data_IF_153020555724
#
_entry.id   IF_153020555724
#
_cell.length_a   1.000
_cell.length_b   1.000
_cell.length_c   1.000
_cell.angle_alpha   90.00
_cell.angle_beta   90.00
_cell.angle_gamma   90.00
#
_symmetry.space_group_name_H-M   'P 1'
#
loop_
_entity.id
_entity.type
_entity.pdbx_description
1 polymer ?
#
# COMPACT_ATOMS: atom_id res chain seq x y z
N UNK A 1 -22.91 -9.20 -5.49
CA UNK A 1 -21.98 -9.44 -4.74
C UNK A 1 -20.95 -8.73 -4.69
N UNK A 2 -19.92 -7.73 -3.74
CA UNK A 2 -19.58 -7.16 -4.12
C UNK A 2 -17.91 -7.50 -3.88
N UNK A 3 -17.33 -6.86 -4.89
CA UNK A 3 -15.91 -8.17 -4.64
C UNK A 3 -14.65 -6.85 -5.59
N UNK A 4 -13.24 -6.80 -5.16
CA UNK A 4 -12.08 -6.44 -5.99
C UNK A 4 -11.74 -7.60 -7.25
N UNK A 5 -12.30 -7.93 -8.10
CA UNK A 5 -11.76 -9.09 -9.23
C UNK A 5 -11.85 -10.07 -8.45
N UNK A 6 -12.59 -10.04 -7.66
CA UNK A 6 -13.21 -11.69 -6.84
C UNK A 6 -12.95 -11.97 -5.63
N UNK A 7 -11.57 -11.14 -5.18
CA UNK A 7 -10.86 -11.14 -4.13
C UNK A 7 -12.04 -10.57 -3.20
N UNK A 8 -12.14 -10.90 -1.78
CA UNK A 8 -13.11 -10.38 -0.60
C UNK A 8 -14.60 -10.62 -0.62
N UNK A 9 -15.01 -11.36 -1.54
CA UNK A 9 -16.24 -11.51 -2.34
C UNK A 9 -17.55 -11.55 -1.52
N UNK A 10 -18.64 -10.64 -1.19
CA UNK A 10 -19.40 -10.41 -0.11
C UNK A 10 -20.14 -9.40 -0.42
N UNK A 11 -20.85 -8.78 0.92
CA UNK A 11 -21.86 -8.05 0.75
C UNK A 11 -20.89 -6.72 1.94
N UNK A 12 -20.64 -5.64 1.34
CA UNK A 12 -20.28 -4.59 1.92
C UNK A 12 -21.45 -3.89 2.10
N UNK A 13 -21.22 -3.25 3.31
CA UNK A 13 -22.12 -2.33 4.41
C UNK A 13 -20.96 -1.66 4.93
N UNK A 14 -21.58 -0.03 5.56
CA UNK A 14 -20.86 0.54 5.95
C UNK A 14 -21.37 0.03 7.77
N UNK A 15 -20.75 0.79 9.03
CA UNK A 15 -21.53 0.65 10.27
C UNK A 15 -22.68 0.99 10.69
N UNK A 16 -23.41 2.04 9.62
CA UNK A 16 -25.17 2.35 9.92
C UNK A 16 -25.50 2.57 8.29
N UNK A 17 -26.32 1.48 8.02
CA UNK A 17 -26.06 1.49 6.23
C UNK A 17 -27.06 2.22 5.74
N UNK A 18 -28.42 2.55 7.22
CA UNK A 18 -29.17 3.83 6.97
C UNK A 18 -29.15 5.11 6.87
N UNK A 19 -27.52 5.34 7.46
CA UNK A 19 -27.25 7.17 7.29
C UNK A 19 -27.31 7.57 6.03
N UNK A 20 -27.59 8.77 6.20
CA UNK A 20 -27.57 9.93 4.80
C UNK A 20 -25.61 10.28 4.88
N UNK A 21 -25.24 10.72 3.60
CA UNK A 21 -23.82 10.60 3.32
C UNK A 21 -24.06 12.46 2.95
N UNK A 22 -23.53 13.29 3.61
CA UNK A 22 -22.90 14.19 2.85
C UNK A 22 -21.66 14.36 2.70
N UNK A 23 -21.02 15.22 1.21
CA UNK A 23 -19.39 14.93 0.86
C UNK A 23 -19.06 16.47 0.73
N UNK A 24 -18.26 16.59 1.46
CA UNK A 24 -17.21 17.60 1.08
C UNK A 24 -16.13 17.36 0.55
N UNK A 25 -15.91 17.70 -0.52
CA UNK A 25 -14.56 17.67 -1.37
C UNK A 25 -13.66 18.51 -1.37
N UNK A 26 -12.28 18.08 -0.32
CA UNK A 26 -11.34 19.28 0.12
C UNK A 26 -9.82 18.72 -0.44
N UNK A 27 -9.74 17.65 -1.04
CA UNK A 27 -8.49 17.44 -1.65
C UNK A 27 -8.43 16.98 -3.24
N UNK A 28 -7.11 17.30 -3.33
CA UNK A 28 -7.12 17.38 -5.30
C UNK A 28 -5.71 16.82 -5.05
N UNK A 29 -5.38 16.15 -6.16
CA UNK A 29 -4.11 15.74 -7.25
C UNK A 29 -2.93 16.54 -6.36
N UNK A 30 -3.29 17.96 -6.42
CA UNK A 30 -2.37 18.88 -5.68
C UNK A 30 -1.88 18.64 -4.11
N UNK A 31 -2.90 17.95 -3.32
CA UNK A 31 -3.12 18.01 -1.95
C UNK A 31 -4.57 18.34 -1.26
N UNK A 32 -4.41 18.66 0.34
CA UNK A 32 -5.45 19.07 0.51
C UNK A 32 -5.40 20.27 1.56
N UNK A 33 -5.73 21.83 0.97
CA UNK A 33 -5.42 22.82 1.45
C UNK A 33 -6.45 23.43 2.83
N UNK A 34 -5.52 24.08 3.59
CA UNK A 34 -6.28 24.41 4.68
C UNK A 34 -7.44 25.43 4.68
N UNK A 35 -7.72 26.25 3.36
CA UNK A 35 -8.92 26.91 3.11
C UNK A 35 -10.31 25.90 2.96
N UNK A 36 -10.00 25.06 2.29
CA UNK A 36 -10.84 23.93 1.46
C UNK A 36 -11.30 23.63 2.73
N UNK A 37 -10.63 23.12 4.06
CA UNK A 37 -10.74 22.58 5.01
C UNK A 37 -11.59 23.23 6.20
N UNK A 38 -11.18 24.39 6.43
CA UNK A 38 -11.90 25.12 6.99
C UNK A 38 -13.34 25.15 6.39
N UNK A 39 -13.17 25.65 5.03
CA UNK A 39 -14.68 26.06 4.58
C UNK A 39 -15.44 24.66 4.55
N UNK A 40 -15.29 23.82 4.49
CA UNK A 40 -15.96 22.74 4.51
C UNK A 40 -16.47 22.27 6.05
N UNK A 41 -15.75 22.09 6.93
CA UNK A 41 -16.29 22.23 8.28
C UNK A 41 -17.15 23.37 8.61
N UNK A 42 -17.51 24.33 8.11
CA UNK A 42 -18.04 25.65 8.20
C UNK A 42 -19.68 25.21 7.38
N UNK A 43 -19.08 24.96 6.26
CA UNK A 43 -20.32 24.14 5.00
C UNK A 43 -21.31 23.29 6.06
N UNK A 44 -20.36 22.50 6.74
CA UNK A 44 -21.09 20.81 6.98
C UNK A 44 -21.66 21.51 8.51
N UNK A 45 -21.28 22.19 9.10
CA UNK A 45 -21.79 22.96 10.38
C UNK A 45 -23.20 23.12 10.16
N UNK A 46 -23.29 23.90 9.10
CA UNK A 46 -24.34 25.04 8.55
C UNK A 46 -25.58 24.00 7.84
N UNK A 47 -25.06 23.19 7.47
CA UNK A 47 -25.41 21.85 7.21
C UNK A 47 -26.75 21.17 7.80
N UNK A 48 -26.25 21.32 9.64
CA UNK A 48 -26.20 20.38 10.24
C UNK A 48 -25.76 18.80 10.01
N UNK A 49 -25.12 18.37 9.86
CA UNK A 49 -24.51 17.01 9.73
C UNK A 49 -24.09 16.71 11.40
N UNK A 50 -24.67 15.52 11.57
CA UNK A 50 -24.37 14.74 13.42
C UNK A 50 -23.06 14.51 13.73
N UNK A 51 -21.88 14.24 12.57
CA UNK A 51 -20.91 13.67 12.86
C UNK A 51 -19.69 13.57 11.63
N UNK A 52 -18.78 14.09 11.58
CA UNK A 52 -17.42 14.18 10.86
C UNK A 52 -16.82 13.43 10.99
N UNK A 53 -16.47 12.18 9.57
CA UNK A 53 -15.28 11.57 8.95
C UNK A 53 -14.22 11.80 8.44
N UNK A 54 -13.51 12.61 9.33
CA UNK A 54 -12.17 13.67 8.47
C UNK A 54 -10.55 12.79 8.52
N UNK A 55 -10.52 11.20 7.64
CA UNK A 55 -9.64 10.29 6.87
C UNK A 55 -8.28 11.39 6.86
N UNK A 56 -7.96 12.47 7.53
CA UNK A 56 -7.00 13.67 6.97
C UNK A 56 -6.22 13.84 7.88
N UNK A 57 -4.82 14.45 7.62
CA UNK A 57 -3.62 14.93 8.42
C UNK A 57 -2.35 15.38 7.95
N UNK A 58 -1.82 16.05 8.81
CA UNK A 58 -0.86 17.02 8.08
C UNK A 58 0.69 16.65 8.47
N UNK A 59 1.75 15.98 7.90
CA UNK A 59 3.40 15.82 8.00
C UNK A 59 3.82 16.89 8.36
N UNK A 60 3.52 17.97 9.39
CA UNK A 60 3.62 18.96 10.55
C UNK A 60 4.64 18.43 11.56
N UNK A 61 6.04 18.69 11.81
CA UNK A 61 6.49 18.41 12.64
C UNK A 61 6.47 19.06 14.04
N UNK A 62 4.86 19.64 13.99
CA UNK A 62 4.95 20.26 15.15
C UNK A 62 3.40 20.36 15.21
N UNK A 63 2.96 19.15 16.15
CA UNK A 63 1.74 18.94 16.37
C UNK A 63 1.00 20.07 17.54
N UNK A 64 1.93 20.24 18.16
CA UNK A 64 2.20 21.03 19.27
C UNK A 64 0.55 22.62 19.45
N UNK A 65 0.49 23.05 18.56
CA UNK A 65 0.10 24.47 18.21
C UNK A 65 -1.64 24.16 17.36
N UNK A 66 -2.26 23.82 18.13
CA UNK A 66 -4.05 23.17 17.77
C UNK A 66 -4.86 24.59 16.86
N UNK A 67 -3.87 25.53 16.64
CA UNK A 67 -4.63 26.81 16.62
C UNK A 67 -4.14 27.08 15.19
N UNK A 68 -3.21 26.62 14.93
CA UNK A 68 -2.51 26.47 13.36
C UNK A 68 -3.02 25.13 12.06
N UNK A 69 -3.74 24.74 13.15
CA UNK A 69 -4.45 23.45 12.16
C UNK A 69 -5.52 22.88 11.67
N UNK A 70 -6.15 23.17 10.68
CA UNK A 70 -6.96 23.73 9.97
C UNK A 70 -8.00 22.62 10.14
N UNK A 71 -7.36 21.48 10.78
CA UNK A 71 -8.61 20.02 11.18
C UNK A 71 -8.57 20.38 12.72
N UNK A 72 -7.83 20.84 13.39
CA UNK A 72 -8.12 21.56 15.05
C UNK A 72 -9.34 21.84 15.36
N UNK A 73 -8.81 23.84 14.48
CA UNK A 73 -9.96 25.02 14.21
C UNK A 73 -11.14 24.08 13.82
N UNK A 74 -11.35 23.55 12.87
CA UNK A 74 -12.43 23.18 12.42
C UNK A 74 -13.61 22.03 13.07
N UNK A 75 -12.45 21.19 13.78
CA UNK A 75 -13.32 20.10 14.74
C UNK A 75 -13.28 20.77 16.22
N UNK A 76 -12.82 21.92 16.61
CA UNK A 76 -13.21 22.88 17.70
C UNK A 76 -14.43 23.68 17.13
N UNK A 77 -14.91 24.21 16.27
CA UNK A 77 -16.24 24.95 16.06
C UNK A 77 -17.19 24.00 16.02
N UNK A 78 -16.94 22.60 15.32
CA UNK A 78 -17.95 21.67 14.91
C UNK A 78 -18.15 21.27 16.44
N UNK A 79 -17.21 20.42 17.77
CA UNK A 79 -17.86 20.48 18.89
C UNK A 79 -18.69 21.36 19.88
N UNK A 80 -18.13 22.61 19.26
CA UNK A 80 -18.82 23.85 20.15
C UNK A 80 -20.54 23.68 19.39
N UNK A 81 -20.81 23.10 18.47
CA UNK A 81 -22.15 23.07 17.57
C UNK A 81 -22.64 22.03 18.02
N UNK A 82 -22.27 21.00 18.70
CA UNK A 82 -22.89 19.44 19.19
C UNK A 82 -22.13 18.22 18.03
N UNK A 83 -21.12 18.62 17.00
CA UNK A 83 -20.91 17.63 15.94
C UNK A 83 -19.36 17.40 16.25
N UNK A 84 -19.89 15.90 16.80
CA UNK A 84 -18.05 15.05 16.82
C UNK A 84 -17.26 14.53 15.26
N UNK A 85 -16.20 15.34 15.40
CA UNK A 85 -15.09 14.78 14.70
C UNK A 85 -14.58 13.57 14.58
N UNK A 86 -14.45 12.77 13.85
CA UNK A 86 -13.75 11.52 14.08
C UNK A 86 -12.59 11.51 12.99
N UNK A 87 -10.94 11.63 13.52
CA UNK A 87 -9.53 11.82 13.05
C UNK A 87 -8.98 10.43 12.82
N UNK A 88 -8.16 10.75 11.64
CA UNK A 88 -6.77 9.12 11.67
C UNK A 88 -5.80 9.94 12.33
N UNK A 89 -5.23 8.44 13.04
CA UNK A 89 -3.71 8.94 14.14
C UNK A 89 -2.73 8.79 13.08
N UNK A 90 -2.95 8.78 11.32
CA UNK A 90 -2.15 9.09 10.63
C UNK A 90 -1.16 7.73 10.50
N UNK A 91 0.02 7.40 9.23
CA UNK A 91 0.47 6.33 8.73
C UNK A 91 2.56 6.29 9.25
N UNK A 92 2.85 7.75 9.92
CA UNK A 92 4.01 7.38 9.84
C UNK A 92 4.44 6.75 11.17
N UNK A 93 3.91 6.09 11.81
CA UNK A 93 3.99 4.79 12.57
C UNK A 93 5.57 3.90 12.27
N UNK A 94 6.31 3.28 12.73
CA UNK A 94 5.94 2.98 14.80
C UNK A 94 6.67 3.63 15.31
N UNK A 95 7.31 4.28 15.22
CA UNK A 95 8.04 4.81 16.01
C UNK A 95 7.14 6.03 17.04
N UNK A 96 7.65 6.47 18.35
CA UNK A 96 6.92 7.15 19.38
C UNK A 96 7.42 8.81 18.82
N UNK A 97 5.79 9.38 19.03
CA UNK A 97 5.86 10.54 18.75
C UNK A 97 5.36 10.84 17.28
N UNK A 98 4.66 10.08 16.94
CA UNK A 98 4.35 9.82 14.98
C UNK A 98 3.25 9.93 14.50
N UNK A 99 2.17 10.15 16.24
CA UNK A 99 0.30 10.66 15.84
C UNK A 99 0.29 11.81 15.41
N UNK A 100 -0.62 12.21 14.55
CA UNK A 100 -1.41 13.27 13.98
C UNK A 100 -2.92 13.59 15.04
N UNK A 101 -3.24 14.63 14.53
CA UNK A 101 -4.62 14.95 15.16
C UNK A 101 -4.96 15.24 16.49
N UNK A 102 -4.02 15.46 17.28
CA UNK A 102 -3.61 15.75 18.83
C UNK A 102 -5.13 16.26 19.42
N UNK A 103 -6.32 17.13 18.65
CA UNK A 103 -6.85 17.85 19.35
C UNK A 103 -7.66 17.00 20.37
N UNK A 104 -7.43 17.49 21.53
CA UNK A 104 -8.60 16.97 22.51
C UNK A 104 -10.05 16.52 22.65
N UNK A 105 -10.65 17.52 21.73
CA UNK A 105 -11.87 17.79 21.01
C UNK A 105 -12.21 16.74 19.70
N UNK A 106 -11.51 15.95 19.40
CA UNK A 106 -11.69 14.96 18.27
C UNK A 106 -11.39 13.36 19.35
N UNK A 107 -12.19 12.60 18.11
CA UNK A 107 -11.85 10.84 18.13
C UNK A 107 -10.76 10.56 17.12
N UNK A 108 -9.10 10.60 17.75
CA UNK A 108 -8.28 9.85 16.81
C UNK A 108 -8.27 7.99 16.86
N UNK A 109 -7.98 8.01 15.61
CA UNK A 109 -8.62 6.63 15.35
C UNK A 109 -7.13 5.75 14.97
N UNK A 110 -6.33 4.76 15.73
CA UNK A 110 -5.52 3.91 14.81
C UNK A 110 -5.96 2.48 13.78
N UNK A 111 -5.14 2.02 13.08
CA UNK A 111 -5.23 1.02 12.82
C UNK A 111 -4.54 -0.19 13.27
N UNK A 112 -5.84 -1.47 13.14
CA UNK A 112 -5.38 -2.61 13.46
C UNK A 112 -5.49 -3.72 12.01
N UNK A 113 -5.15 -4.56 12.26
CA UNK A 113 -5.79 -6.12 11.71
C UNK A 113 -6.68 -6.84 12.04
N UNK A 114 -7.37 -7.77 11.12
CA UNK A 114 -8.57 -8.62 11.42
C UNK A 114 -7.93 -9.50 11.30
N UNK A 115 -8.58 -10.87 11.02
CA UNK A 115 -8.31 -12.03 11.09
C UNK A 115 -8.35 -12.63 10.04
N UNK A 116 -9.28 -12.10 8.90
CA UNK A 116 -8.93 -12.80 7.13
C UNK A 116 -7.51 -11.01 6.95
N UNK A 117 -6.88 -12.40 6.00
CA UNK A 117 -5.83 -12.07 5.46
C UNK A 117 -5.50 -12.12 4.03
N UNK A 118 -5.07 -11.86 3.43
CA UNK A 118 -5.16 -12.11 1.54
C UNK A 118 -3.67 -12.22 1.35
N UNK A 119 -3.49 -13.71 0.61
CA UNK A 119 -2.08 -14.29 1.36
C UNK A 119 -2.23 -14.72 -1.14
N UNK A 120 -1.30 -15.07 -1.14
CA UNK A 120 -0.34 -15.00 -2.71
C UNK A 120 0.06 -16.15 -2.74
N UNK A 121 -0.32 -17.49 -3.28
CA UNK A 121 0.33 -18.89 -3.46
C UNK A 121 1.79 -18.30 -4.71
N UNK A 122 2.89 -18.91 -4.71
CA UNK A 122 3.61 -18.88 -5.61
C UNK A 122 3.92 -20.53 -5.73
N UNK A 123 3.50 -21.36 -6.62
CA UNK A 123 4.13 -22.06 -7.21
C UNK A 123 5.17 -22.74 -8.41
N UNK A 124 6.22 -23.56 -7.95
CA UNK A 124 7.57 -23.35 -8.63
C UNK A 124 7.10 -24.86 -9.54
N UNK A 125 8.39 -24.93 -10.68
CA UNK A 125 8.11 -26.28 -11.12
C UNK A 125 8.49 -27.46 -10.82
N UNK A 126 9.10 -27.17 -9.35
CA UNK A 126 9.30 -28.78 -8.77
C UNK A 126 8.25 -28.55 -7.79
N UNK A 127 7.16 -28.37 -7.98
CA UNK A 127 5.91 -28.47 -6.86
C UNK A 127 5.87 -27.85 -5.72
N UNK A 128 6.99 -27.41 -5.78
CA UNK A 128 7.16 -26.48 -4.14
C UNK A 128 6.54 -25.14 -3.96
N UNK A 129 5.53 -25.10 -2.79
CA UNK A 129 4.54 -23.93 -3.15
C UNK A 129 5.02 -22.91 -1.60
N UNK A 130 5.21 -21.95 -2.26
CA UNK A 130 5.61 -20.55 -1.36
C UNK A 130 3.82 -19.76 -0.71
N UNK A 131 3.58 -18.87 0.57
CA UNK A 131 2.80 -18.57 0.66
C UNK A 131 3.46 -17.25 1.21
N UNK A 132 2.95 -15.82 0.06
CA UNK A 132 3.31 -14.72 0.31
C UNK A 132 2.40 -13.33 0.20
N UNK A 133 2.75 -12.38 0.14
CA UNK A 133 1.48 -11.19 0.64
C UNK A 133 1.43 -9.91 -1.05
N UNK A 134 0.34 -10.06 -1.10
CA UNK A 134 -0.61 -9.43 -2.85
C UNK A 134 -1.70 -9.24 -2.84
N UNK A 135 -2.51 -8.41 -3.37
CA UNK A 135 -3.70 -8.09 -4.01
C UNK A 135 -3.60 -8.96 -5.58
N UNK A 136 -3.21 -9.73 -5.83
CA UNK A 136 -3.06 -10.72 -7.02
C UNK A 136 -4.09 -10.74 -7.45
N UNK A 137 -5.01 -9.76 -8.83
CA UNK A 137 -6.24 -10.31 -9.36
C UNK A 137 -6.16 -10.83 -10.61
N UNK A 138 -4.54 -11.63 -11.25
CA UNK A 138 -4.27 -11.92 -12.44
C UNK A 138 -4.24 -12.96 -12.38
N UNK A 139 -5.14 -13.56 -13.66
CA UNK A 139 -5.04 -15.06 -13.67
C UNK A 139 -3.72 -15.64 -14.55
N UNK A 140 -3.20 -16.50 -14.63
CA UNK A 140 -2.07 -16.92 -15.34
C UNK A 140 -1.94 -18.30 -15.90
N UNK A 141 -3.68 -18.64 -16.08
CA UNK A 141 -4.10 -19.90 -16.51
C UNK A 141 -3.19 -21.02 -16.17
N UNK A 142 -2.42 -21.06 -15.04
CA UNK A 142 -1.98 -22.14 -14.18
C UNK A 142 -0.90 -22.69 -15.36
N UNK A 143 -0.22 -21.49 -16.08
CA UNK A 143 0.92 -21.05 -16.87
C UNK A 143 2.42 -21.29 -15.79
N UNK A 144 3.48 -21.98 -16.40
CA UNK A 144 4.62 -22.21 -15.58
C UNK A 144 5.96 -21.08 -16.63
N UNK A 145 6.26 -19.96 -15.86
CA UNK A 145 6.86 -18.89 -16.61
C UNK A 145 8.94 -19.01 -16.03
N UNK A 146 9.36 -18.51 -16.99
CA UNK A 146 10.85 -18.56 -16.40
C UNK A 146 11.11 -17.67 -15.31
N UNK A 147 11.39 -17.83 -13.94
CA UNK A 147 12.17 -16.91 -13.72
C UNK A 147 13.56 -16.78 -13.31
N UNK A 148 14.06 -15.24 -13.00
CA UNK A 148 15.59 -14.64 -13.25
C UNK A 148 15.46 -14.00 -12.22
N UNK A 149 17.00 -14.11 -11.47
CA UNK A 149 16.86 -13.22 -10.20
C UNK A 149 17.69 -11.99 -10.75
N UNK A 150 16.71 -10.79 -10.29
CA UNK A 150 17.67 -9.24 -10.80
C UNK A 150 18.73 -8.82 -10.45
N UNK A 151 19.57 -9.66 -9.73
CA UNK A 151 20.82 -9.71 -9.79
C UNK A 151 21.69 -9.98 -11.15
N UNK A 152 21.30 -11.04 -11.83
CA UNK A 152 21.57 -11.83 -12.52
C UNK A 152 21.26 -11.11 -14.02
N UNK A 153 20.09 -10.37 -13.97
CA UNK A 153 19.97 -9.85 -14.91
C UNK A 153 20.28 -8.21 -15.19
N UNK A 154 21.46 -7.72 -14.61
CA UNK A 154 21.51 -6.32 -14.88
C UNK A 154 22.03 -6.15 -16.33
N UNK A 155 21.66 -4.69 -16.66
CA UNK A 155 21.93 -3.90 -18.24
C UNK A 155 23.28 -4.06 -18.16
N UNK A 156 24.17 -3.88 -17.24
CA UNK A 156 25.77 -3.33 -17.55
C UNK A 156 26.16 -4.35 -16.66
N UNK A 157 27.41 -4.87 -17.21
CA UNK A 157 28.95 -6.00 -16.12
C UNK A 157 29.36 -5.25 -14.93
N UNK A 158 29.10 -3.44 -14.80
CA UNK A 158 30.00 -3.17 -13.99
C UNK A 158 29.09 -3.27 -12.67
N UNK A 159 30.02 -3.77 -12.01
CA UNK A 159 29.40 -4.40 -10.20
C UNK A 159 28.31 -3.18 -9.69
N UNK A 160 28.32 -1.63 -9.67
CA UNK A 160 27.50 -0.82 -9.49
C UNK A 160 26.09 -1.19 -9.78
N UNK A 161 26.41 -1.57 -10.87
CA UNK A 161 24.69 -1.61 -11.44
C UNK A 161 24.36 -3.32 -10.89
N UNK A 162 25.10 -4.16 -11.13
CA UNK A 162 24.79 -5.33 -10.25
C UNK A 162 24.19 -5.32 -9.15
N UNK A 163 25.03 -4.63 -8.64
CA UNK A 163 24.02 -4.45 -6.76
C UNK A 163 22.99 -3.55 -6.67
N UNK A 164 22.67 -2.76 -7.70
CA UNK A 164 21.44 -1.94 -8.07
C UNK A 164 20.45 -2.90 -8.49
N UNK A 165 20.51 -4.09 -9.45
CA UNK A 165 19.57 -5.04 -10.43
C UNK A 165 19.04 -6.00 -9.18
N UNK A 166 19.73 -6.58 -7.97
CA UNK A 166 18.86 -7.05 -7.33
C UNK A 166 17.94 -6.62 -6.53
N UNK A 167 17.63 -5.17 -6.67
CA UNK A 167 16.46 -4.40 -6.15
C UNK A 167 15.47 -4.04 -7.09
N UNK A 168 16.18 -4.45 -8.57
CA UNK A 168 15.42 -4.13 -9.68
C UNK A 168 15.15 -2.45 -9.32
N UNK A 169 15.73 -1.83 -9.70
CA UNK A 169 15.63 -0.06 -9.41
C UNK A 169 15.50 0.03 -10.90
N UNK A 170 14.80 1.30 -11.00
CA UNK A 170 14.84 2.13 -12.36
C UNK A 170 16.16 1.75 -12.84
N UNK A 171 16.17 1.15 -14.12
CA UNK A 171 16.83 0.79 -15.51
C UNK A 171 17.75 0.37 -15.37
N UNK A 172 17.89 -0.20 -14.09
CA UNK A 172 19.08 -1.22 -13.79
C UNK A 172 18.90 -2.92 -14.78
N UNK A 173 17.47 -3.15 -15.05
CA UNK A 173 17.48 -4.70 -15.24
C UNK A 173 17.64 -4.22 -16.98
N UNK A 174 18.39 -5.33 -17.15
CA UNK A 174 18.64 -5.83 -19.04
C UNK A 174 16.88 -6.29 -19.46
N UNK A 175 16.60 -5.96 -20.37
CA UNK A 175 14.99 -5.98 -21.11
C UNK A 175 15.28 -7.42 -21.92
N UNK A 176 16.35 -7.78 -22.72
CA UNK A 176 16.28 -9.12 -23.14
C UNK A 176 16.60 -10.21 -22.36
N UNK A 177 16.63 -10.45 -20.99
CA UNK A 177 16.76 -10.88 -20.09
C UNK A 177 15.82 -11.16 -19.27
N UNK A 178 14.49 -10.11 -19.09
CA UNK A 178 13.68 -10.13 -18.39
C UNK A 178 12.40 -10.43 -19.17
N UNK A 179 12.20 -10.01 -20.02
CA UNK A 179 11.40 -10.32 -21.01
C UNK A 179 10.60 -11.24 -21.21
N UNK A 180 9.19 -11.60 -20.65
CA UNK A 180 8.67 -12.60 -20.50
C UNK A 180 9.03 -13.80 -19.52
N UNK A 181 9.72 -13.36 -18.65
CA UNK A 181 10.01 -13.75 -17.44
C UNK A 181 9.30 -13.39 -15.76
N UNK A 182 9.20 -14.26 -14.55
CA UNK A 182 9.22 -13.90 -13.46
C UNK A 182 10.48 -13.33 -12.95
N UNK A 183 10.45 -12.07 -12.25
CA UNK A 183 11.49 -11.02 -11.63
C UNK A 183 11.63 -11.52 -10.35
N UNK A 184 12.88 -12.43 -9.73
CA UNK A 184 12.72 -11.86 -8.35
C UNK A 184 14.04 -10.58 -7.76
N UNK A 185 12.79 -9.86 -6.87
CA UNK A 185 13.99 -9.11 -6.44
C UNK A 185 13.96 -8.42 -4.84
N UNK A 186 14.65 -8.09 -4.67
CA UNK A 186 14.84 -7.62 -2.93
C UNK A 186 14.73 -6.22 -2.93
N UNK A 187 13.74 -6.60 -2.01
CA UNK A 187 12.54 -4.84 -1.48
C UNK A 187 11.54 -4.89 -2.55
N UNK A 188 10.67 -3.99 -2.38
CA UNK A 188 9.23 -4.19 -3.28
C UNK A 188 9.48 -2.31 -3.96
N UNK A 189 10.65 -1.85 -4.51
CA UNK A 189 10.86 -0.87 -4.87
C UNK A 189 11.03 -0.92 -6.89
N UNK A 190 11.53 -2.41 -7.06
CA UNK A 190 11.25 -3.13 -8.39
C UNK A 190 10.00 -2.97 -9.41
N UNK A 191 8.49 -2.87 -9.08
CA UNK A 191 7.45 -2.87 -9.56
C UNK A 191 7.68 -2.35 -10.75
N UNK A 192 8.07 -0.88 -10.73
CA UNK A 192 7.64 -0.28 -11.97
C UNK A 192 9.26 -0.76 -13.48
N UNK A 193 10.00 -1.07 -12.61
CA UNK A 193 11.00 -1.21 -13.72
C UNK A 193 10.82 -2.73 -14.20
N UNK A 194 10.57 -3.89 -13.58
CA UNK A 194 10.12 -5.18 -13.90
C UNK A 194 9.00 -4.78 -15.28
N UNK A 195 7.69 -3.69 -14.94
CA UNK A 195 6.59 -3.88 -15.69
C UNK A 195 7.57 -3.04 -16.92
N UNK A 196 8.37 -1.99 -16.86
CA UNK A 196 8.75 -1.22 -18.04
C UNK A 196 9.71 -2.14 -19.15
N UNK A 197 10.50 -3.43 -18.69
CA UNK A 197 11.11 -4.57 -19.20
C UNK A 197 10.26 -5.41 -20.05
N UNK A 198 8.96 -5.42 -19.32
CA UNK A 198 8.01 -6.40 -20.00
C UNK A 198 8.17 -7.50 -19.11
N UNK A 199 8.92 -7.66 -17.86
CA UNK A 199 8.48 -8.92 -16.78
C UNK A 199 7.19 -9.50 -16.97
N UNK A 200 6.39 -10.34 -16.95
CA UNK A 200 5.18 -11.03 -16.87
C UNK A 200 4.73 -11.76 -15.42
N UNK A 201 5.55 -10.99 -14.17
CA UNK A 201 5.68 -11.28 -13.09
C UNK A 201 6.70 -10.68 -12.20
N UNK A 202 6.42 -10.20 -11.01
CA UNK A 202 7.54 -9.72 -10.10
C UNK A 202 7.54 -10.93 -8.50
N UNK A 203 8.29 -11.56 -8.01
CA UNK A 203 8.73 -11.62 -6.95
C UNK A 203 9.73 -10.70 -6.27
N UNK A 204 8.77 -10.63 -5.05
CA UNK A 204 9.99 -9.12 -3.99
C UNK A 204 9.77 -10.23 -2.86
N UNK A 205 11.33 -9.92 -2.09
CA UNK A 205 10.98 -9.79 -0.64
C UNK A 205 12.08 -9.35 0.39
N UNK A 206 11.95 -9.40 1.77
CA UNK A 206 12.19 -8.85 2.57
C UNK A 206 12.24 -9.99 4.06
N UNK A 207 13.18 -8.93 5.04
CA UNK A 207 12.74 -9.91 6.16
C UNK A 207 11.60 -10.36 6.84
N UNK A 208 10.58 -9.02 6.90
CA UNK A 208 9.35 -9.64 7.45
C UNK A 208 8.69 -9.27 6.32
N UNK A 209 7.50 -10.15 6.28
CA UNK A 209 6.09 -9.73 5.40
C UNK A 209 5.57 -8.58 5.19
N UNK A 210 5.23 -7.83 4.48
CA UNK A 210 4.07 -6.56 4.87
C UNK A 210 2.98 -7.01 5.56
N UNK A 211 2.57 -6.28 6.95
CA UNK A 211 1.50 -6.04 7.21
C UNK A 211 0.25 -5.46 6.95
N UNK A 212 0.27 -5.04 5.75
CA UNK A 212 -0.99 -4.47 4.53
C UNK A 212 -0.29 -5.38 3.22
N UNK A 213 -1.16 -6.06 2.32
CA UNK A 213 -1.45 -6.75 0.83
C UNK A 213 -1.61 -5.14 0.14
N UNK A 214 -0.59 -4.88 -0.59
CA UNK A 214 -0.86 -4.17 -1.79
C UNK A 214 -1.19 -5.00 -3.16
N UNK A 215 -2.08 -4.32 -4.07
CA UNK A 215 -2.06 -4.42 -5.37
C UNK A 215 -1.11 -4.12 -6.19
N UNK A 216 -0.48 -4.34 -7.65
CA UNK A 216 0.41 -4.22 -7.99
C UNK A 216 0.09 -4.36 -9.84
N UNK A 217 0.68 -3.57 -11.15
CA UNK A 217 0.47 -3.61 -12.06
C UNK A 217 0.33 -4.79 -12.91
N UNK A 218 0.93 -5.76 -12.18
CA UNK A 218 1.58 -7.23 -12.62
C UNK A 218 1.36 -8.11 -12.04
N UNK A 219 1.73 -9.12 -12.09
CA UNK A 219 1.31 -10.52 -11.07
C UNK A 219 2.76 -10.69 -10.21
N UNK A 220 1.96 -9.83 -8.76
CA UNK A 220 2.89 -9.91 -7.73
C UNK A 220 3.03 -10.61 -6.46
N UNK A 221 4.29 -10.65 -5.47
CA UNK A 221 3.95 -11.40 -4.47
C UNK A 221 5.24 -10.76 -3.89
N UNK A 222 4.70 -10.41 -2.61
CA UNK A 222 5.95 -10.21 -1.12
C UNK A 222 6.41 -11.05 -0.67
N UNK A 223 7.63 -11.81 -0.07
CA UNK A 223 8.04 -13.69 0.48
C UNK A 223 8.98 -12.52 1.18
N UNK A 224 9.24 -13.90 2.31
CA UNK A 224 9.68 -13.53 3.30
C UNK A 224 11.37 -14.65 2.95
N UNK A 225 12.49 -13.75 3.08
CA UNK A 225 13.56 -13.67 3.06
C UNK A 225 14.01 -15.38 3.32
N UNK A 226 13.58 -16.23 4.26
CA UNK A 226 13.49 -17.82 4.57
C UNK A 226 12.86 -18.43 3.43
N UNK A 227 11.91 -18.18 2.75
CA UNK A 227 11.23 -18.73 1.63
C UNK A 227 12.26 -18.79 0.16
N UNK A 228 12.80 -17.44 0.10
CA UNK A 228 13.54 -17.20 -1.04
C UNK A 228 14.59 -17.91 -0.71
N UNK A 229 15.58 -18.24 0.10
CA UNK A 229 17.16 -19.10 0.19
C UNK A 229 16.44 -20.47 -0.68
N UNK A 230 15.51 -20.93 -0.47
CA UNK A 230 14.97 -22.17 -1.32
C UNK A 230 14.35 -21.96 -2.70
N UNK A 231 13.77 -20.52 -3.45
CA UNK A 231 13.94 -20.60 -4.53
C UNK A 231 15.27 -20.24 -5.11
N UNK A 232 16.41 -19.23 -4.26
CA UNK A 232 17.36 -19.53 -5.01
C UNK A 232 18.09 -20.46 -5.40
N UNK A 233 17.92 -21.64 -4.59
CA UNK A 233 18.65 -22.76 -4.71
C UNK A 233 17.64 -23.80 -6.06
N UNK A 234 16.65 -23.11 -6.55
CA UNK A 234 15.62 -23.58 -7.60
C UNK A 234 16.07 -23.18 -8.27
N UNK A 235 16.49 -22.09 -8.90
CA UNK A 235 16.98 -20.58 -9.77
C UNK A 235 18.35 -21.16 -10.21
N UNK A 236 18.65 -21.59 -9.02
CA UNK A 236 20.89 -22.07 -9.54
C UNK A 236 20.58 -23.36 -10.15
N UNK A 237 19.56 -24.07 -9.96
CA UNK A 237 19.53 -26.01 -10.38
C UNK A 237 19.09 -25.89 -11.61
N UNK A 238 18.13 -25.17 -12.22
CA UNK A 238 17.12 -25.05 -13.27
C UNK A 238 17.89 -24.46 -14.51
N UNK A 239 18.94 -23.73 -14.50
CA UNK A 239 20.09 -22.55 -15.29
C UNK A 239 20.90 -23.80 -15.87
N UNK A 240 20.32 -25.06 -16.46
CA UNK A 240 20.86 -26.06 -17.46
C UNK A 240 20.08 -25.92 -18.81
#
# INVERSE_FOLDING_TARGET
>A
MASMLGLAQGTIRGGVPSTRISVYKVCWSTGCFDENILVAFDDAILDGVDILSVSLGFDSADNSNHFKDAISIGAFHAMRDGVLTVVAGGNLGPHPVSLHNLAPWTIVVGASTIDRKFITKVKLGDNTTYEGVSLNTFDLAETLYPIIFGGDASKTIVDVFRRKSRFCLHNTLDERLVKGTIVLCEGKEGVEEALRVGAIGILMYGLTLPEKASSYPLPACFLQTKDVTSIFKYISSTRG
#
